data_IF_324300698351
#
_entry.id   IF_324300698351
#
_cell.length_a   1.000
_cell.length_b   1.000
_cell.length_c   1.000
_cell.angle_alpha   90.00
_cell.angle_beta   90.00
_cell.angle_gamma   90.00
#
_symmetry.space_group_name_H-M   'P 1'
#
loop_
_entity.id
_entity.type
_entity.pdbx_description
1 polymer ?
#
# COMPACT_ATOMS: atom_id res chain seq x y z
N UNK A 1 -49.92 -45.49 25.91
CA UNK A 1 -50.67 -45.34 24.07
C UNK A 1 -49.30 -45.31 23.22
N UNK A 2 -48.66 -46.40 22.77
CA UNK A 2 -49.02 -46.45 21.57
C UNK A 2 -49.42 -46.19 20.54
N UNK A 3 -48.21 -45.67 19.43
CA UNK A 3 -47.22 -46.37 18.04
C UNK A 3 -48.82 -46.69 17.33
N UNK A 4 -47.82 -45.97 16.20
CA UNK A 4 -48.55 -46.61 14.44
C UNK A 4 -48.33 -44.51 14.16
N UNK A 5 -47.79 -44.36 13.16
CA UNK A 5 -47.24 -44.73 11.65
C UNK A 5 -45.87 -44.51 11.44
N UNK A 6 -44.79 -45.59 11.53
CA UNK A 6 -43.98 -45.63 10.69
C UNK A 6 -44.17 -45.81 9.54
N UNK A 7 -43.51 -45.45 8.01
CA UNK A 7 -43.46 -46.01 6.95
C UNK A 7 -44.57 -44.59 6.20
N UNK A 8 -43.73 -43.11 5.46
CA UNK A 8 -43.37 -43.27 3.92
C UNK A 8 -41.90 -42.61 3.91
N UNK A 9 -41.23 -43.87 3.99
CA UNK A 9 -40.15 -43.54 3.29
C UNK A 9 -40.34 -44.30 2.36
N UNK A 10 -39.81 -43.89 1.00
CA UNK A 10 -39.92 -45.14 -0.26
C UNK A 10 -41.19 -44.45 -0.76
N UNK A 11 -40.90 -43.48 -1.56
CA UNK A 11 -41.32 -43.20 -3.43
C UNK A 11 -40.98 -41.83 -3.87
N UNK A 12 -39.93 -41.83 -4.68
CA UNK A 12 -39.79 -40.31 -5.37
C UNK A 12 -38.20 -40.56 -5.09
N UNK A 13 -37.16 -39.97 -5.99
CA UNK A 13 -36.16 -39.56 -6.02
C UNK A 13 -35.06 -40.42 -5.36
N UNK A 14 -35.33 -41.44 -5.55
CA UNK A 14 -33.59 -42.86 -6.44
C UNK A 14 -33.90 -42.82 -7.47
N UNK A 15 -33.22 -41.93 -8.57
CA UNK A 15 -32.92 -41.61 -10.01
C UNK A 15 -32.18 -40.23 -10.25
N UNK A 16 -31.35 -40.26 -9.41
CA UNK A 16 -29.69 -39.75 -9.53
C UNK A 16 -28.82 -39.33 -8.62
N UNK A 17 -28.30 -40.54 -8.52
CA UNK A 17 -26.94 -41.51 -7.34
C UNK A 17 -25.86 -40.55 -8.44
N UNK A 18 -25.65 -39.39 -8.52
CA UNK A 18 -24.79 -38.99 -9.29
C UNK A 18 -24.79 -37.60 -9.49
N UNK A 19 -23.94 -36.79 -9.56
CA UNK A 19 -23.61 -35.34 -9.81
C UNK A 19 -23.88 -34.53 -7.55
N UNK A 20 -24.09 -35.04 -6.98
CA UNK A 20 -24.17 -34.29 -5.74
C UNK A 20 -22.86 -33.51 -5.03
N UNK A 21 -21.55 -34.34 -5.43
CA UNK A 21 -20.17 -33.93 -4.72
C UNK A 21 -19.55 -33.05 -5.43
N UNK A 22 -19.52 -33.00 -6.87
CA UNK A 22 -19.24 -32.58 -7.97
C UNK A 22 -18.92 -30.78 -7.56
N UNK A 23 -20.62 -30.38 -7.15
CA UNK A 23 -20.89 -28.97 -7.19
C UNK A 23 -20.54 -28.65 -5.74
N UNK A 24 -20.15 -29.52 -4.69
CA UNK A 24 -20.09 -29.18 -3.42
C UNK A 24 -18.82 -28.70 -2.94
N UNK A 25 -18.05 -29.56 -3.77
CA UNK A 25 -16.64 -29.35 -4.48
C UNK A 25 -16.16 -27.71 -4.90
N UNK A 26 -16.68 -28.48 -5.82
CA UNK A 26 -16.74 -26.57 -7.01
C UNK A 26 -16.93 -25.57 -5.58
N UNK A 27 -17.72 -25.32 -4.90
CA UNK A 27 -18.44 -24.65 -4.16
C UNK A 27 -17.19 -23.90 -3.31
N UNK A 28 -16.87 -25.14 -2.66
CA UNK A 28 -15.43 -24.84 -1.66
C UNK A 28 -14.42 -24.39 -2.25
N UNK A 29 -14.11 -24.96 -2.98
CA UNK A 29 -12.55 -24.52 -4.15
C UNK A 29 -12.88 -22.90 -4.60
N UNK A 30 -14.20 -22.60 -4.47
CA UNK A 30 -14.27 -20.97 -4.85
C UNK A 30 -14.52 -20.30 -3.96
N UNK A 31 -14.50 -20.88 -2.70
CA UNK A 31 -14.62 -19.97 -1.13
C UNK A 31 -12.89 -20.18 -1.01
N UNK A 32 -12.47 -20.95 -1.24
CA UNK A 32 -10.88 -21.67 -0.77
C UNK A 32 -10.03 -20.14 -1.55
N UNK A 33 -10.35 -20.33 -2.64
CA UNK A 33 -9.68 -18.74 -3.75
C UNK A 33 -9.96 -17.72 -3.05
N UNK A 34 -11.48 -17.62 -3.08
CA UNK A 34 -11.51 -16.08 -2.74
C UNK A 34 -10.92 -15.80 -1.21
N UNK A 35 -10.98 -16.71 -0.60
CA UNK A 35 -10.43 -16.49 0.96
C UNK A 35 -8.89 -16.33 0.86
N UNK A 36 -8.09 -17.17 -0.08
CA UNK A 36 -6.77 -16.94 -0.70
C UNK A 36 -6.86 -14.98 -1.37
N UNK A 37 -7.71 -15.23 -2.31
CA UNK A 37 -7.42 -13.46 -2.53
C UNK A 37 -7.66 -12.50 -1.64
N UNK A 38 -8.59 -12.44 -1.11
CA UNK A 38 -8.63 -11.77 0.79
C UNK A 38 -7.48 -11.83 1.22
N UNK A 39 -6.95 -12.50 1.44
CA UNK A 39 -5.70 -12.95 2.15
C UNK A 39 -4.71 -11.97 1.77
N UNK A 40 -4.19 -11.96 0.27
CA UNK A 40 -3.33 -11.69 -0.58
C UNK A 40 -3.78 -10.19 -0.75
N UNK A 41 -4.60 -9.53 -0.99
CA UNK A 41 -5.10 -8.04 -0.65
C UNK A 41 -5.09 -7.67 0.70
N UNK A 42 -5.76 -8.29 1.68
CA UNK A 42 -5.23 -7.66 2.75
C UNK A 42 -3.67 -7.37 2.93
N UNK A 43 -2.65 -8.56 2.92
CA UNK A 43 -1.43 -8.95 3.09
C UNK A 43 -0.82 -7.26 1.96
N UNK A 44 -1.15 -7.30 0.37
CA UNK A 44 -0.66 -6.22 -0.36
C UNK A 44 -1.26 -4.45 0.31
N UNK A 45 -1.90 -4.45 1.17
CA UNK A 45 -2.11 -3.22 1.62
C UNK A 45 -1.75 -2.77 3.03
N UNK A 46 -1.39 -3.97 3.98
CA UNK A 46 -0.53 -4.07 5.42
C UNK A 46 0.82 -3.78 4.49
N UNK A 47 1.39 -4.01 3.49
CA UNK A 47 2.67 -3.60 2.99
C UNK A 47 2.75 -2.14 2.91
N UNK A 48 1.39 -1.71 2.03
CA UNK A 48 1.74 -0.16 2.02
C UNK A 48 2.07 0.45 3.08
N UNK A 49 1.41 0.21 4.66
CA UNK A 49 1.78 1.13 5.72
C UNK A 49 3.15 0.48 6.64
N UNK A 50 3.57 -0.79 6.19
CA UNK A 50 4.79 -1.07 6.84
C UNK A 50 5.69 0.24 6.31
N UNK A 51 6.72 0.69 7.16
CA UNK A 51 8.01 1.10 7.25
C UNK A 51 9.20 0.93 6.89
N UNK A 52 9.81 1.02 6.13
CA UNK A 52 11.55 0.44 5.62
C UNK A 52 12.39 0.37 6.39
N UNK A 53 12.12 0.91 7.40
CA UNK A 53 13.27 1.09 8.73
C UNK A 53 12.41 0.95 10.01
N UNK A 54 12.89 -0.18 10.81
CA UNK A 54 12.44 -0.43 11.97
C UNK A 54 13.35 -0.20 13.43
N UNK A 55 13.16 0.65 14.21
CA UNK A 55 14.18 0.68 14.81
C UNK A 55 13.39 0.15 16.61
N UNK A 56 14.12 -0.89 16.73
CA UNK A 56 14.12 -1.70 17.85
C UNK A 56 15.09 -1.92 18.59
N UNK A 57 15.07 -0.56 19.85
CA UNK A 57 15.93 -0.71 21.04
C UNK A 57 17.25 0.45 20.55
N UNK A 58 18.18 -0.67 20.47
CA UNK A 58 19.73 0.01 19.44
C UNK A 58 19.72 -0.62 18.27
N UNK A 59 18.80 -1.37 18.12
CA UNK A 59 19.58 -2.31 16.56
C UNK A 59 17.90 -1.64 15.52
N UNK A 60 18.66 -1.29 14.58
CA UNK A 60 17.48 -0.81 13.22
C UNK A 60 17.69 -2.09 12.23
N UNK A 61 16.57 -2.44 11.98
CA UNK A 61 16.52 -3.40 11.22
C UNK A 61 15.75 -3.20 10.17
N UNK A 62 16.18 -3.39 8.63
CA UNK A 62 15.54 -3.33 7.44
C UNK A 62 14.74 -4.46 6.84
N UNK A 63 13.98 -3.74 5.96
CA UNK A 63 12.90 -4.62 5.49
C UNK A 63 13.78 -5.15 4.32
N UNK A 64 12.49 -5.64 3.45
CA UNK A 64 12.67 -6.37 1.68
C UNK A 64 13.11 -5.11 1.00
N UNK A 65 12.69 -4.29 1.37
CA UNK A 65 12.34 -2.82 0.48
C UNK A 65 13.65 -2.03 0.72
N UNK A 66 13.80 -2.00 2.17
CA UNK A 66 15.38 -0.92 2.29
C UNK A 66 16.85 -1.58 1.98
N UNK A 67 16.34 -3.02 2.06
CA UNK A 67 17.84 -4.03 1.57
C UNK A 67 18.02 -3.71 0.05
N UNK A 68 16.74 -3.78 -0.73
CA UNK A 68 16.84 -3.47 -2.15
C UNK A 68 17.68 -2.37 -2.73
N UNK A 69 17.10 -1.33 -1.90
CA UNK A 69 17.69 0.18 -1.90
C UNK A 69 19.21 -0.08 -1.91
N UNK A 70 19.64 -0.57 -0.56
CA UNK A 70 20.88 -0.39 -0.56
C UNK A 70 21.82 -1.33 -1.50
N UNK A 71 21.44 -2.01 -1.93
CA UNK A 71 21.82 -3.31 -2.53
C UNK A 71 21.89 -3.25 -4.13
N UNK A 72 21.07 -2.64 -4.38
CA UNK A 72 20.54 -2.57 -6.36
C UNK A 72 20.85 -1.25 -6.78
N UNK A 73 22.28 -0.25 -7.10
CA UNK A 73 22.17 0.27 -7.59
C UNK A 73 21.39 1.02 -8.92
N UNK A 74 20.73 0.16 -9.45
CA UNK A 74 19.64 0.61 -10.35
C UNK A 74 18.33 1.13 -9.77
N UNK A 75 17.94 0.09 -9.09
CA UNK A 75 16.85 0.22 -8.16
C UNK A 75 16.80 1.57 -7.43
N UNK A 76 18.08 1.95 -6.73
CA UNK A 76 18.37 3.11 -5.80
C UNK A 76 18.29 4.58 -7.19
N UNK A 77 18.85 4.47 -8.05
CA UNK A 77 18.48 5.31 -9.40
C UNK A 77 17.08 5.39 -9.34
N UNK A 78 16.76 4.61 -9.30
CA UNK A 78 15.30 4.63 -9.65
C UNK A 78 14.15 5.43 -8.46
N UNK A 79 14.09 4.95 -7.52
CA UNK A 79 13.69 5.77 -6.09
C UNK A 79 14.40 6.97 -6.22
N UNK A 80 15.39 7.07 -6.54
CA UNK A 80 16.08 8.94 -6.42
C UNK A 80 16.44 9.04 -7.76
N UNK A 81 15.70 9.41 -8.60
CA UNK A 81 16.14 10.23 -9.64
C UNK A 81 16.81 11.47 -9.70
N UNK A 82 17.42 11.86 -10.59
CA UNK A 82 17.80 13.17 -10.96
C UNK A 82 16.44 14.16 -11.28
N UNK A 83 15.54 13.65 -11.82
CA UNK A 83 13.97 14.40 -11.93
C UNK A 83 13.01 13.30 -11.52
N UNK A 84 11.94 13.74 -10.93
CA UNK A 84 10.69 13.12 -10.78
C UNK A 84 10.10 13.51 -11.38
N UNK A 85 9.09 12.46 -12.41
CA UNK A 85 8.34 12.96 -13.37
C UNK A 85 6.82 12.27 -13.45
N UNK A 86 5.66 13.07 -13.23
CA UNK A 86 4.65 12.76 -13.81
C UNK A 86 4.40 11.52 -14.41
N UNK A 87 4.59 11.15 -15.08
CA UNK A 87 4.92 9.93 -16.15
C UNK A 87 5.00 8.75 -15.39
N UNK A 88 5.99 9.15 -14.87
CA UNK A 88 6.75 7.77 -13.96
C UNK A 88 5.81 7.37 -12.68
N UNK A 89 5.42 8.46 -12.14
CA UNK A 89 4.19 8.45 -11.31
C UNK A 89 3.03 7.47 -11.36
N UNK A 90 2.28 7.94 -12.80
CA UNK A 90 1.17 7.29 -13.58
C UNK A 90 1.53 5.28 -13.62
N UNK A 91 2.44 5.69 -14.14
CA UNK A 91 3.05 3.92 -14.44
C UNK A 91 3.36 2.57 -13.08
N UNK A 92 3.52 3.98 -12.04
CA UNK A 92 3.79 3.66 -10.17
C UNK A 92 2.88 3.02 -9.73
N UNK A 93 1.45 3.92 -10.02
CA UNK A 93 0.26 4.24 -9.89
C UNK A 93 -0.50 2.87 -10.59
N UNK A 94 -0.72 2.36 -11.81
CA UNK A 94 -0.65 1.63 -13.02
C UNK A 94 -0.57 0.22 -12.43
N UNK A 95 1.17 0.30 -12.16
CA UNK A 95 1.44 -0.96 -11.47
C UNK A 95 1.43 -1.60 -10.48
N UNK A 96 0.35 -0.49 -9.25
CA UNK A 96 -0.05 -1.00 -8.00
C UNK A 96 1.31 -0.43 -6.80
N UNK A 97 1.94 -0.09 -7.20
CA UNK A 97 3.39 -0.09 -6.60
C UNK A 97 3.31 1.55 -6.01
N UNK A 98 2.18 1.58 -4.42
CA UNK A 98 1.69 3.00 -4.25
C UNK A 98 3.08 3.66 -3.00
N UNK A 99 3.68 3.12 -2.58
CA UNK A 99 4.19 3.66 -1.96
C UNK A 99 5.95 4.41 -2.68
N UNK A 100 5.87 3.63 -3.63
CA UNK A 100 6.70 4.72 -5.18
C UNK A 100 6.15 5.61 -5.22
N UNK A 101 5.12 5.91 -5.78
CA UNK A 101 4.09 6.60 -6.77
C UNK A 101 3.90 8.45 -5.22
N UNK A 102 3.67 7.63 -4.38
CA UNK A 102 3.54 8.92 -3.40
C UNK A 102 5.20 9.31 -2.75
N UNK A 103 6.25 8.89 -3.06
CA UNK A 103 6.97 9.14 -2.69
C UNK A 103 7.48 10.59 -4.07
N UNK A 104 7.32 10.09 -4.95
CA UNK A 104 7.37 10.72 -6.37
C UNK A 104 6.73 11.79 -6.48
N UNK A 105 5.21 11.71 -5.59
CA UNK A 105 4.16 13.18 -5.86
C UNK A 105 4.91 13.49 -4.06
N UNK A 106 5.40 13.62 -3.40
CA UNK A 106 6.31 14.74 -2.55
C UNK A 106 7.10 15.34 -2.97
N UNK A 107 8.30 14.76 -3.51
CA UNK A 107 9.46 15.22 -4.26
C UNK A 107 8.66 16.14 -5.76
N UNK A 108 8.18 15.71 -6.31
CA UNK A 108 7.05 16.99 -7.22
C UNK A 108 6.57 17.85 -6.44
N UNK A 109 5.76 17.79 -5.58
CA UNK A 109 5.09 19.10 -4.98
C UNK A 109 6.28 19.81 -4.36
N UNK A 110 7.37 19.79 -3.45
CA UNK A 110 8.67 20.30 -3.29
C UNK A 110 9.15 20.75 -4.25
N UNK A 111 9.41 20.12 -5.75
CA UNK A 111 9.99 21.17 -6.62
C UNK A 111 8.92 22.70 -7.69
N UNK A 112 7.23 22.05 -7.53
CA UNK A 112 6.66 23.30 -7.78
C UNK A 112 5.57 22.99 -7.23
N UNK A 113 5.23 23.51 -6.09
CA UNK A 113 3.83 23.63 -5.60
C UNK A 113 2.90 23.98 -6.15
N UNK A 114 2.90 25.36 -7.01
CA UNK A 114 1.75 25.86 -7.31
C UNK A 114 1.41 25.19 -8.60
N UNK A 115 2.56 24.66 -9.41
CA UNK A 115 2.13 23.63 -10.53
C UNK A 115 1.65 22.33 -9.97
N UNK A 116 1.93 21.82 -9.11
CA UNK A 116 2.08 20.18 -8.91
C UNK A 116 1.02 20.24 -7.79
N UNK A 117 0.81 21.03 -7.36
CA UNK A 117 -0.22 20.97 -5.94
C UNK A 117 -1.64 20.44 -5.76
N UNK A 118 -2.31 20.54 -6.90
CA UNK A 118 -3.42 20.78 -7.28
C UNK A 118 -3.82 19.34 -7.55
N UNK A 119 -3.19 18.61 -8.55
CA UNK A 119 -3.11 17.51 -9.07
C UNK A 119 -2.66 16.26 -7.91
N UNK A 120 -1.72 16.45 -7.04
CA UNK A 120 -1.25 15.62 -5.99
C UNK A 120 -2.54 16.10 -5.17
N UNK A 121 -2.96 16.78 -5.14
CA UNK A 121 -4.38 17.00 -3.74
C UNK A 121 -5.48 15.89 -4.43
N UNK A 122 -5.67 16.11 -5.70
CA UNK A 122 -6.85 15.28 -6.25
C UNK A 122 -6.44 14.06 -6.32
N UNK A 123 -5.51 13.61 -6.62
CA UNK A 123 -4.86 12.39 -6.98
C UNK A 123 -4.85 11.64 -5.55
N UNK A 124 -4.47 12.01 -4.35
CA UNK A 124 -4.46 11.99 -3.15
C UNK A 124 -5.61 11.39 -2.77
N UNK A 125 -7.13 12.45 -2.67
CA UNK A 125 -8.18 12.39 -2.42
C UNK A 125 -9.18 11.30 -3.11
N UNK A 126 -8.43 11.08 -4.68
CA UNK A 126 -9.19 9.45 -5.01
C UNK A 126 -8.78 8.70 -4.74
N UNK A 127 -7.47 8.65 -4.43
CA UNK A 127 -7.02 6.88 -3.87
C UNK A 127 -7.09 6.74 -2.20
N UNK A 128 -7.85 8.11 -1.38
CA UNK A 128 -8.15 7.59 0.04
C UNK A 128 -9.22 7.11 -0.12
N UNK A 129 -10.15 6.91 -1.13
CA UNK A 129 -11.35 6.49 -1.32
C UNK A 129 -11.38 4.86 -1.26
N UNK A 130 -10.08 4.26 -1.16
CA UNK A 130 -9.86 2.94 -1.27
C UNK A 130 -8.85 2.43 -0.58
N UNK A 131 -7.52 3.25 -0.16
CA UNK A 131 -6.63 2.61 1.00
C UNK A 131 -6.47 4.12 1.62
N UNK A 132 -6.17 4.13 3.14
CA UNK A 132 -5.98 5.33 3.88
C UNK A 132 -4.72 6.04 3.40
N UNK A 133 -5.21 7.01 2.89
CA UNK A 133 -3.51 7.37 2.57
C UNK A 133 -2.88 8.29 3.35
N UNK A 134 -3.68 8.55 4.69
CA UNK A 134 -2.68 9.26 5.47
C UNK A 134 -2.04 8.52 6.14
N UNK A 135 -1.75 6.92 6.05
CA UNK A 135 -0.86 5.94 6.57
C UNK A 135 -0.14 5.43 5.31
N UNK A 136 -0.67 6.09 3.99
CA UNK A 136 0.92 5.58 3.03
C UNK A 136 1.47 6.82 2.74
N UNK A 137 0.76 7.69 2.79
CA UNK A 137 1.69 9.55 3.23
C UNK A 137 2.98 9.24 3.83
N UNK A 138 2.71 8.75 5.28
CA UNK A 138 3.74 8.76 6.21
C UNK A 138 4.51 7.49 6.14
N UNK A 139 3.78 6.03 5.90
CA UNK A 139 4.56 5.06 5.29
C UNK A 139 5.91 5.49 4.39
N UNK A 140 5.26 6.15 3.25
CA UNK A 140 6.39 6.51 1.94
C UNK A 140 7.23 7.55 2.28
N UNK A 141 6.79 8.72 3.45
CA UNK A 141 7.95 9.08 3.95
C UNK A 141 8.76 8.57 4.86
N UNK A 142 8.65 7.69 5.30
CA UNK A 142 9.54 7.46 7.01
C UNK A 142 10.40 6.14 6.40
N UNK A 143 9.47 5.39 4.93
CA UNK A 143 10.25 4.73 3.95
C UNK A 143 11.07 4.62 2.99
N UNK A 144 11.46 6.54 2.55
CA UNK A 144 12.70 6.86 1.57
C UNK A 144 13.48 7.91 1.91
N UNK A 145 13.26 8.63 2.85
CA UNK A 145 13.76 9.61 3.58
C UNK A 145 14.82 8.95 4.01
N UNK A 146 14.99 8.03 4.82
CA UNK A 146 16.31 7.43 5.54
C UNK A 146 17.04 7.10 4.60
N UNK A 147 16.91 7.06 3.01
CA UNK A 147 17.91 6.79 2.35
C UNK A 147 18.06 8.33 0.95
N UNK A 148 17.44 9.17 1.60
CA UNK A 148 17.43 10.48 0.32
C UNK A 148 18.62 10.88 -0.09
N UNK A 149 19.55 10.79 -1.22
CA UNK A 149 20.74 11.78 -1.32
C UNK A 149 20.65 13.12 -1.09
N UNK A 150 19.59 13.47 -0.96
CA UNK A 150 19.31 14.77 -0.57
C UNK A 150 19.64 15.34 0.62
N UNK A 151 19.32 14.15 1.42
CA UNK A 151 19.31 14.06 3.17
C UNK A 151 20.28 13.42 3.85
N UNK A 152 20.77 12.51 3.41
CA UNK A 152 21.77 11.53 3.95
C UNK A 152 22.95 11.00 3.03
N UNK A 153 24.03 11.23 3.26
CA UNK A 153 25.20 10.48 2.88
C UNK A 153 25.40 9.29 3.05
N UNK A 154 25.18 8.32 1.91
CA UNK A 154 25.80 6.71 1.87
C UNK A 154 27.12 6.51 1.66
N UNK A 155 27.84 5.59 2.33
CA UNK A 155 28.76 4.90 2.22
C UNK A 155 28.81 3.31 2.05
N UNK A 156 29.84 2.62 1.33
CA UNK A 156 29.56 1.45 1.14
C UNK A 156 28.29 0.50 1.73
N UNK A 157 27.08 1.47 1.31
CA UNK A 157 25.74 0.65 1.17
C UNK A 157 25.11 0.65 2.82
N UNK A 158 25.72 1.82 3.53
CA UNK A 158 25.30 2.06 4.62
C UNK A 158 25.15 3.36 4.63
N UNK A 159 23.86 3.85 5.35
CA UNK A 159 23.55 5.66 5.83
C UNK A 159 24.79 5.72 6.96
N UNK A 160 25.57 6.76 5.71
CA UNK A 160 26.80 7.17 7.43
C UNK A 160 26.38 8.50 8.10
N UNK A 161 25.64 9.67 7.77
CA UNK A 161 25.29 10.83 8.00
C UNK A 161 23.95 11.39 7.41
N UNK A 162 23.24 12.33 8.28
CA UNK A 162 22.27 12.75 7.88
C UNK A 162 22.78 13.98 7.81
N UNK A 163 23.20 14.60 6.63
CA UNK A 163 23.91 15.63 6.60
C UNK A 163 23.10 17.15 6.17
N UNK A 164 22.01 16.52 6.05
CA UNK A 164 20.81 17.84 5.40
C UNK A 164 19.42 17.78 6.36
N UNK A 165 19.08 17.57 7.44
CA UNK A 165 17.90 17.60 8.48
C UNK A 165 16.89 18.58 8.08
N UNK A 166 17.44 19.90 8.13
CA UNK A 166 16.54 20.70 7.26
C UNK A 166 15.69 20.65 6.04
N UNK A 167 16.37 19.63 5.22
CA UNK A 167 15.40 19.06 3.62
C UNK A 167 14.76 17.96 4.15
N UNK A 168 14.77 17.05 4.84
CA UNK A 168 13.85 15.99 5.56
C UNK A 168 12.63 16.58 6.25
N UNK A 169 13.02 17.74 7.17
CA UNK A 169 12.02 18.57 7.71
C UNK A 169 11.01 19.30 6.64
N UNK A 170 11.88 20.03 5.41
CA UNK A 170 10.76 20.24 4.47
C UNK A 170 9.75 19.62 4.34
N UNK A 171 10.33 18.30 3.34
CA UNK A 171 9.42 17.28 3.35
C UNK A 171 8.41 16.63 3.93
N UNK A 172 9.34 16.97 5.11
CA UNK A 172 7.75 16.13 6.16
C UNK A 172 6.87 17.30 6.22
N UNK A 173 6.92 18.29 6.16
CA UNK A 173 6.25 19.43 5.97
C UNK A 173 5.26 19.39 4.85
N UNK A 174 5.44 19.09 3.62
CA UNK A 174 5.14 19.34 2.50
C UNK A 174 3.58 17.94 2.64
N UNK A 175 4.39 16.70 3.21
CA UNK A 175 3.38 15.32 3.11
C UNK A 175 2.51 16.18 4.88
N UNK A 176 2.12 16.76 5.39
CA UNK A 176 1.81 17.03 6.45
C UNK A 176 0.93 18.06 5.86
N UNK A 177 1.08 18.94 4.91
CA UNK A 177 0.18 19.96 4.34
C UNK A 177 -0.69 19.33 3.17
N UNK A 178 0.21 17.96 2.48
CA UNK A 178 -1.14 16.73 1.72
C UNK A 178 -2.31 15.93 2.54
N UNK A 179 -1.78 15.86 3.89
CA UNK A 179 -2.79 15.27 4.96
C UNK A 179 -3.76 16.15 5.10
N UNK A 180 -3.48 17.50 4.97
CA UNK A 180 -4.60 18.19 5.47
C UNK A 180 -6.01 18.40 4.61
N UNK A 181 -5.44 18.57 2.63
CA UNK A 181 -6.09 18.23 1.92
C UNK A 181 -6.86 16.99 2.06
N UNK A 182 -6.92 15.75 2.27
CA UNK A 182 -7.12 14.34 3.14
C UNK A 182 -8.39 14.51 4.00
N UNK A 183 -7.58 15.40 4.97
CA UNK A 183 -8.45 15.46 6.28
C UNK A 183 -9.83 16.84 5.66
N UNK A 184 -9.80 17.73 5.74
CA UNK A 184 -10.62 18.82 4.77
C UNK A 184 -11.80 17.48 4.05
N UNK A 185 -11.21 16.98 2.75
CA UNK A 185 -11.97 16.36 1.88
C UNK A 185 -13.13 15.35 2.90
N UNK A 186 -12.12 14.63 3.72
CA UNK A 186 -13.28 13.58 4.82
C UNK A 186 -14.09 14.38 5.32
N UNK A 187 -14.08 15.44 6.12
CA UNK A 187 -14.96 16.26 6.84
C UNK A 187 -15.89 16.97 5.75
N UNK A 188 -15.49 17.38 4.60
CA UNK A 188 -16.68 17.58 3.94
C UNK A 188 -17.73 16.56 3.31
N UNK A 189 -16.77 15.30 2.93
CA UNK A 189 -17.83 13.82 2.77
C UNK A 189 -18.72 13.91 4.36
N UNK A 190 -18.45 13.88 4.83
CA UNK A 190 -18.83 13.84 6.37
C UNK A 190 -20.11 14.57 6.63
N UNK A 191 -20.25 16.05 5.67
CA UNK A 191 -21.54 16.39 6.45
C UNK A 191 -22.37 16.37 4.93
N UNK A 192 -22.06 15.87 3.90
CA UNK A 192 -22.94 15.56 3.11
C UNK A 192 -24.25 14.34 3.25
#
# INVERSE_FOLDING_TARGET
>A
MKSTFQILIILLCVCNLGWSQSDSLNELEKINKFKQEELKAKAWLDSQYEWNVISEGESITYNKEAKKILSDSQYYKFIYPEEYTWATTLILLKKKVIKQAVWYMINLYGEDKIKNGSHISDALVSLDQAIDMEKVLTSSYYSYIAFDPEVVTIENGQVKEYSRPDLAEEKLSHVKEMMTYIFEYRKQKAKQ
#
